data_IF_085963119326
#
_entry.id   IF_085963119326
#
_cell.length_a   1.000
_cell.length_b   1.000
_cell.length_c   1.000
_cell.angle_alpha   90.00
_cell.angle_beta   90.00
_cell.angle_gamma   90.00
#
_symmetry.space_group_name_H-M   'P 1'
#
loop_
_entity.id
_entity.type
_entity.pdbx_description
1 polymer ?
#
# COMPACT_ATOMS: atom_id res chain seq x y z
N UNK A 1 14.01 16.35 23.72
CA UNK A 1 13.55 16.08 22.80
C UNK A 1 12.93 14.94 22.66
N UNK A 2 11.31 14.85 22.91
CA UNK A 2 10.60 14.25 22.75
C UNK A 2 10.62 12.86 22.35
N UNK A 3 10.83 12.00 22.52
CA UNK A 3 11.13 10.40 22.00
C UNK A 3 10.13 9.85 21.87
N UNK A 4 9.92 9.98 20.20
CA UNK A 4 8.23 9.78 18.83
C UNK A 4 8.35 8.22 19.13
N UNK A 5 7.46 7.56 20.29
CA UNK A 5 7.19 6.59 20.65
C UNK A 5 6.61 5.92 18.98
N UNK A 6 6.87 4.86 18.95
CA UNK A 6 6.02 4.20 17.66
C UNK A 6 5.86 3.07 18.26
N UNK A 7 4.37 2.63 18.41
CA UNK A 7 3.77 1.41 18.74
C UNK A 7 3.81 0.14 17.47
N UNK A 8 3.58 0.87 16.13
CA UNK A 8 3.20 -0.35 15.55
C UNK A 8 4.62 0.37 14.23
N UNK A 9 5.66 -0.10 14.20
CA UNK A 9 7.06 0.12 13.31
C UNK A 9 6.61 -0.62 11.65
N UNK A 10 5.87 -1.99 11.79
CA UNK A 10 5.87 -2.53 10.25
C UNK A 10 5.32 -1.58 9.44
N UNK A 11 5.67 -1.62 8.10
CA UNK A 11 4.72 -1.25 6.96
C UNK A 11 4.77 -2.67 5.94
N UNK A 12 3.37 -2.57 6.09
CA UNK A 12 2.99 -3.72 5.03
C UNK A 12 2.58 -3.15 3.51
N UNK A 13 1.75 -1.89 3.95
CA UNK A 13 1.48 -1.25 2.38
C UNK A 13 2.39 0.10 2.56
N UNK A 14 3.02 0.30 1.02
CA UNK A 14 4.01 1.20 1.05
C UNK A 14 3.82 1.87 -0.65
N UNK A 15 4.95 2.86 -0.59
CA UNK A 15 4.74 3.13 -2.33
C UNK A 15 5.98 2.50 -2.57
N UNK A 16 6.82 1.85 -2.30
CA UNK A 16 7.79 1.34 -3.39
C UNK A 16 7.05 -0.10 -3.01
N UNK A 17 6.21 -0.77 -2.87
CA UNK A 17 5.93 -2.13 -3.44
C UNK A 17 5.17 -1.72 -4.79
N UNK A 18 5.46 -3.21 -5.92
CA UNK A 18 5.26 -3.40 -6.35
C UNK A 18 3.76 -3.42 -6.59
N UNK A 19 2.40 -3.03 -7.77
CA UNK A 19 1.27 -2.71 -7.68
C UNK A 19 0.68 -4.70 -7.54
N UNK A 20 1.34 -5.42 -7.95
CA UNK A 20 0.99 -6.73 -8.43
C UNK A 20 1.99 -7.65 -7.19
N UNK A 21 2.56 -7.14 -6.32
CA UNK A 21 3.35 -7.77 -5.39
C UNK A 21 2.23 -8.43 -4.19
N UNK A 22 2.14 -9.10 -3.78
CA UNK A 22 1.46 -10.14 -2.50
C UNK A 22 2.49 -10.37 -1.96
N UNK A 23 1.81 -10.39 -0.10
CA UNK A 23 2.57 -10.93 1.18
C UNK A 23 1.59 -12.28 1.61
N UNK A 24 2.06 -13.00 2.09
CA UNK A 24 1.25 -14.12 3.18
C UNK A 24 1.41 -13.92 4.07
N UNK A 25 0.70 -13.82 5.33
CA UNK A 25 1.15 -14.09 6.61
C UNK A 25 -0.13 -14.36 7.96
N UNK A 26 0.34 -14.84 8.53
CA UNK A 26 0.11 -15.54 9.65
C UNK A 26 -0.09 -17.20 8.49
N UNK A 27 1.01 -17.23 8.27
CA UNK A 27 1.71 -18.71 7.64
C UNK A 27 2.03 -19.48 8.84
N UNK A 28 2.06 -20.89 8.77
CA UNK A 28 2.22 -21.84 9.94
C UNK A 28 4.13 -21.21 10.53
N UNK A 29 4.76 -20.79 9.84
CA UNK A 29 6.12 -20.14 9.87
C UNK A 29 5.84 -19.19 10.57
N UNK A 30 6.96 -18.53 11.52
CA UNK A 30 6.99 -17.05 11.98
C UNK A 30 7.72 -16.70 10.80
N UNK A 31 7.15 -14.66 10.88
CA UNK A 31 7.56 -13.72 9.71
C UNK A 31 8.76 -13.04 10.52
N UNK A 32 9.72 -12.88 9.31
CA UNK A 32 10.97 -12.73 9.83
C UNK A 32 11.20 -10.94 9.96
N UNK A 33 10.93 -10.17 10.98
CA UNK A 33 11.05 -8.82 11.08
C UNK A 33 12.13 -8.08 10.43
N UNK A 34 13.63 -8.32 11.36
CA UNK A 34 14.59 -7.58 11.46
C UNK A 34 15.90 -8.17 11.65
N UNK A 35 16.97 -8.21 11.45
CA UNK A 35 18.05 -9.00 11.65
C UNK A 35 18.49 -8.29 13.23
N UNK A 36 18.67 -8.85 14.45
CA UNK A 36 19.01 -8.51 15.91
C UNK A 36 20.57 -7.76 16.03
N UNK A 37 21.53 -8.20 15.04
CA UNK A 37 22.70 -8.46 15.01
C UNK A 37 23.12 -7.93 13.60
N UNK A 38 24.10 -7.18 13.35
CA UNK A 38 24.92 -6.96 11.86
C UNK A 38 25.78 -8.27 11.67
N UNK A 39 25.75 -9.60 12.29
CA UNK A 39 26.51 -10.73 11.66
C UNK A 39 25.67 -11.69 11.46
N UNK A 40 23.74 -11.06 11.26
CA UNK A 40 23.10 -12.05 10.74
C UNK A 40 22.60 -13.63 11.54
N UNK A 41 23.24 -13.74 13.00
CA UNK A 41 23.34 -15.04 13.10
C UNK A 41 21.90 -14.75 14.61
N UNK A 42 21.43 -13.84 14.56
CA UNK A 42 20.09 -13.58 15.36
C UNK A 42 18.99 -12.73 14.39
N UNK A 43 17.67 -13.36 14.18
CA UNK A 43 16.32 -12.36 13.96
C UNK A 43 15.48 -12.20 15.11
N UNK A 44 14.92 -11.16 14.72
CA UNK A 44 13.40 -10.93 15.42
C UNK A 44 12.33 -11.59 14.27
N UNK A 45 11.11 -12.23 15.18
CA UNK A 45 10.16 -12.48 13.79
C UNK A 45 9.10 -12.38 14.77
N UNK A 46 8.29 -11.80 14.01
CA UNK A 46 6.90 -11.46 14.53
C UNK A 46 5.78 -12.17 13.67
N UNK A 47 4.35 -11.75 14.07
CA UNK A 47 3.29 -12.46 13.05
C UNK A 47 2.63 -11.67 13.20
N UNK A 48 1.62 -10.82 11.97
CA UNK A 48 0.65 -10.20 11.25
C UNK A 48 -0.24 -10.53 12.21
N UNK A 49 -1.02 -9.27 13.25
CA UNK A 49 -1.92 -9.23 13.91
C UNK A 49 -3.19 -8.05 13.37
N UNK A 50 -2.99 -7.72 12.46
CA UNK A 50 -3.83 -6.76 11.84
C UNK A 50 -5.05 -7.17 11.44
N UNK A 51 -6.16 -6.62 10.83
CA UNK A 51 -7.37 -7.07 10.24
C UNK A 51 -7.27 -6.89 8.78
N UNK A 52 -6.23 -6.63 8.26
CA UNK A 52 -6.13 -6.30 6.66
C UNK A 52 -6.04 -7.29 5.84
N UNK A 53 -5.77 -7.64 4.59
CA UNK A 53 -5.69 -9.05 4.14
C UNK A 53 -6.75 -9.81 3.50
N UNK A 54 -6.79 -10.89 2.78
CA UNK A 54 -7.78 -11.97 2.59
C UNK A 54 -7.48 -12.85 2.93
N UNK A 55 -8.35 -14.27 4.08
CA UNK A 55 -8.06 -15.53 4.47
C UNK A 55 -7.92 -16.23 3.23
N UNK A 56 -6.84 -16.94 3.53
CA UNK A 56 -6.84 -18.33 2.15
C UNK A 56 -6.83 -19.29 2.83
N UNK A 57 -7.34 -19.82 3.35
CA UNK A 57 -7.65 -21.33 4.43
C UNK A 57 -8.54 -22.18 3.65
N UNK A 58 -9.33 -21.94 3.10
CA UNK A 58 -10.03 -22.55 1.67
C UNK A 58 -9.61 -22.87 0.52
N UNK A 59 -9.56 -24.17 0.31
CA UNK A 59 -8.80 -24.68 -0.72
C UNK A 59 -9.27 -23.88 -2.29
N UNK A 60 -10.58 -23.60 -2.08
CA UNK A 60 -11.26 -22.62 -3.55
C UNK A 60 -10.53 -21.35 -3.57
N UNK A 61 -10.57 -20.35 -2.36
CA UNK A 61 -9.47 -18.99 -2.54
C UNK A 61 -8.41 -19.08 -2.67
N UNK A 62 -7.46 -20.51 -2.00
CA UNK A 62 -5.74 -20.84 -2.84
C UNK A 62 -6.41 -20.93 -4.40
N UNK A 63 -6.74 -21.53 -4.54
CA UNK A 63 -6.97 -21.92 -5.81
C UNK A 63 -7.30 -20.62 -7.17
N UNK A 64 -8.25 -19.75 -6.40
CA UNK A 64 -8.76 -18.66 -7.30
C UNK A 64 -6.68 -17.42 -7.13
N UNK A 65 -6.19 -17.47 -6.12
CA UNK A 65 -5.54 -16.76 -5.84
C UNK A 65 -3.86 -17.34 -6.76
N UNK A 66 -3.87 -18.53 -6.59
CA UNK A 66 -3.05 -19.41 -7.49
C UNK A 66 -2.99 -19.25 -9.09
N UNK A 67 -4.27 -19.06 -9.54
CA UNK A 67 -4.44 -18.61 -11.04
C UNK A 67 -4.44 -16.98 -10.59
N UNK A 68 -4.56 -16.22 -10.25
CA UNK A 68 -4.71 -14.89 -10.31
C UNK A 68 -2.94 -14.43 -10.68
N UNK A 69 -2.00 -14.94 -9.57
CA UNK A 69 -0.78 -14.89 -9.30
C UNK A 69 0.31 -15.67 -10.65
N UNK A 70 -0.24 -16.86 -10.96
CA UNK A 70 0.43 -17.92 -12.07
C UNK A 70 0.69 -18.48 -10.78
N UNK A 71 1.05 -18.57 -9.34
CA UNK A 71 1.57 -19.24 -8.47
C UNK A 71 1.03 -20.33 -7.83
N UNK A 72 1.66 -21.37 -8.27
CA UNK A 72 0.99 -22.85 -7.62
C UNK A 72 1.48 -23.21 -6.53
N UNK A 73 2.50 -22.71 -5.59
CA UNK A 73 3.31 -22.72 -4.02
C UNK A 73 1.59 -22.13 -3.38
N UNK A 74 0.37 -21.12 -3.75
CA UNK A 74 0.05 -21.14 -3.16
C UNK A 74 -1.24 -22.49 -2.98
N UNK A 75 -1.30 -23.62 -3.72
CA UNK A 75 -2.13 -24.48 -3.32
C UNK A 75 -1.39 -25.80 -2.29
N UNK A 76 0.11 -25.98 -3.08
CA UNK A 76 0.80 -27.02 -2.79
C UNK A 76 1.79 -26.72 -1.32
N UNK A 77 1.65 -25.48 -1.07
CA UNK A 77 2.11 -25.45 0.24
C UNK A 77 2.41 -25.60 1.66
N UNK A 78 2.73 -26.96 2.35
CA UNK A 78 1.83 -26.70 3.65
C UNK A 78 2.45 -25.94 4.41
N UNK A 79 2.56 -25.23 4.60
CA UNK A 79 3.20 -23.72 5.42
C UNK A 79 1.90 -22.64 5.90
N UNK A 80 1.14 -22.79 4.97
CA UNK A 80 -0.46 -21.93 4.79
C UNK A 80 -1.70 -23.04 5.97
N UNK A 81 -2.00 -22.50 6.69
CA UNK A 81 -2.85 -23.17 7.98
C UNK A 81 -4.32 -21.98 7.60
N UNK A 82 -5.00 -22.47 8.10
CA UNK A 82 -6.51 -21.90 8.00
C UNK A 82 -6.36 -19.86 8.50
N UNK A 83 -5.76 -19.80 9.70
CA UNK A 83 -5.38 -18.45 9.75
C UNK A 83 -4.51 -17.58 8.90
N UNK A 84 -3.89 -18.21 7.37
CA UNK A 84 -3.55 -17.66 6.77
C UNK A 84 -4.01 -16.47 5.89
N UNK A 85 -3.43 -15.11 5.76
CA UNK A 85 -4.17 -14.27 4.90
C UNK A 85 -3.15 -14.00 3.77
N UNK A 86 -3.50 -13.04 2.79
CA UNK A 86 -2.65 -12.82 1.61
C UNK A 86 -2.95 -11.09 1.61
N UNK A 87 -2.25 -10.63 1.79
CA UNK A 87 -2.49 -9.24 1.72
C UNK A 87 -1.80 -8.73 0.23
N UNK A 88 -2.86 -7.93 -0.69
CA UNK A 88 -2.29 -7.40 -1.85
C UNK A 88 -3.02 -6.33 -1.84
N UNK A 89 -2.52 -5.67 -3.49
CA UNK A 89 -2.53 -4.24 -3.59
C UNK A 89 -1.42 -3.25 -2.44
N UNK A 90 -0.62 -3.41 -2.45
CA UNK A 90 0.31 -3.42 -1.53
C UNK A 90 1.05 -1.64 -1.90
N UNK A 91 0.75 -1.37 -2.93
CA UNK A 91 0.72 -0.52 -3.56
C UNK A 91 0.13 0.96 -3.35
N UNK A 92 0.70 1.64 -2.28
CA UNK A 92 -0.68 2.97 -1.56
C UNK A 92 -1.38 3.80 -2.74
N UNK A 93 -0.76 3.80 -3.49
CA UNK A 93 -0.99 5.03 -4.95
C UNK A 93 -2.04 4.14 -5.63
N UNK A 94 -1.48 2.75 -5.97
CA UNK A 94 -2.21 1.98 -7.08
C UNK A 94 -3.36 1.88 -6.22
N UNK A 95 -3.36 1.44 -5.03
CA UNK A 95 -4.36 0.78 -3.89
C UNK A 95 -5.82 2.13 -3.75
N UNK A 96 -5.24 3.25 -3.80
CA UNK A 96 -5.97 4.36 -3.96
C UNK A 96 -6.33 4.75 -5.23
N UNK A 97 -5.77 4.80 -6.59
CA UNK A 97 -6.59 4.89 -7.56
C UNK A 97 -6.96 3.31 -7.74
N UNK A 98 -7.36 2.66 -7.43
CA UNK A 98 -8.91 1.86 -7.59
C UNK A 98 -9.54 1.73 -7.23
N UNK A 99 -9.42 2.46 -5.70
CA UNK A 99 -10.54 2.86 -4.66
C UNK A 99 -11.33 3.97 -5.54
N UNK A 100 -10.52 4.90 -5.82
CA UNK A 100 -11.18 6.54 -6.67
C UNK A 100 -10.53 6.70 -7.98
N UNK A 101 -11.12 5.96 -8.63
CA UNK A 101 -10.61 6.23 -10.01
C UNK A 101 -10.91 7.83 -10.82
N UNK A 102 -11.73 8.44 -10.25
CA UNK A 102 -12.01 9.85 -10.68
C UNK A 102 -11.51 10.72 -9.86
N UNK A 103 -10.67 10.33 -8.83
CA UNK A 103 -8.84 10.99 -8.64
C UNK A 103 -8.28 11.11 -9.17
N UNK A 104 -7.34 12.20 -9.21
CA UNK A 104 -5.86 12.40 -9.68
C UNK A 104 -5.25 12.43 -8.36
N UNK A 105 -4.05 11.35 -8.31
CA UNK A 105 -3.42 11.64 -7.01
C UNK A 105 -2.13 11.77 -7.81
N UNK A 106 -1.45 13.25 -6.51
CA UNK A 106 0.47 13.37 -7.18
C UNK A 106 1.10 11.79 -6.59
N UNK A 107 2.08 11.84 -7.21
CA UNK A 107 2.85 10.40 -6.78
C UNK A 107 4.31 10.51 -5.50
N UNK A 108 3.39 11.82 -4.74
CA UNK A 108 4.53 11.75 -3.28
C UNK A 108 3.85 12.07 -2.18
N UNK A 109 3.74 10.62 -1.90
CA UNK A 109 2.96 10.03 -0.74
C UNK A 109 3.82 11.00 0.85
N UNK A 110 3.25 10.87 1.74
CA UNK A 110 4.19 11.27 2.72
C UNK A 110 3.45 10.52 4.14
N UNK A 111 4.93 9.83 4.91
CA UNK A 111 4.46 9.17 5.88
C UNK A 111 4.31 9.89 7.62
N UNK A 112 2.65 9.69 7.73
CA UNK A 112 2.55 10.88 9.51
C UNK A 112 2.26 9.78 10.28
N UNK A 113 2.68 10.02 11.67
CA UNK A 113 2.91 9.52 12.75
C UNK A 113 1.40 9.84 13.57
N UNK A 114 0.63 8.63 13.79
CA UNK A 114 -0.24 9.44 14.96
C UNK A 114 -0.58 8.43 15.70
N UNK A 115 -0.39 8.85 17.10
CA UNK A 115 -1.49 7.44 18.13
C UNK A 115 -0.25 6.51 18.15
N UNK A 116 1.33 6.55 18.38
CA UNK A 116 1.57 5.46 17.49
C UNK A 116 1.99 4.52 16.32
N UNK A 117 0.90 5.04 15.57
CA UNK A 117 0.63 4.11 14.44
C UNK A 117 1.19 5.39 13.32
N UNK A 118 1.41 4.33 11.97
CA UNK A 118 2.24 4.49 10.95
C UNK A 118 0.73 4.84 9.71
N UNK A 119 1.29 5.77 9.21
CA UNK A 119 -0.24 6.63 8.07
C UNK A 119 0.70 7.19 6.68
N UNK A 120 0.38 6.74 5.63
CA UNK A 120 0.31 7.34 4.68
C UNK A 120 -0.66 8.03 4.21
N UNK A 121 -0.34 9.23 3.90
CA UNK A 121 -1.18 10.44 3.41
C UNK A 121 -0.73 10.91 1.93
N UNK A 122 -2.27 10.68 1.15
CA UNK A 122 -1.72 11.23 -0.33
C UNK A 122 -2.42 12.22 -0.79
N UNK A 123 -2.17 13.42 -1.59
CA UNK A 123 -3.53 14.17 -2.11
C UNK A 123 -3.80 13.60 -3.21
N UNK A 124 -5.26 13.86 -3.09
CA UNK A 124 -5.74 14.21 -4.44
C UNK A 124 -6.61 14.90 -5.07
N UNK A 125 -6.20 15.18 -5.96
CA UNK A 125 -6.72 16.55 -6.78
C UNK A 125 -8.04 15.81 -7.87
N UNK A 126 -9.07 17.02 -7.62
CA UNK A 126 -10.39 16.71 -8.82
C UNK A 126 -9.62 18.10 -9.82
N UNK A 127 -9.88 17.75 -11.28
CA UNK A 127 -9.01 18.41 -12.10
C UNK A 127 -10.03 18.77 -13.73
N UNK A 128 -10.30 19.48 -13.97
CA UNK A 128 -11.40 19.86 -15.43
C UNK A 128 -10.52 20.50 -16.79
N UNK A 129 -10.33 20.32 -17.77
CA UNK A 129 -9.65 21.21 -18.77
C UNK A 129 -11.14 21.85 -19.68
N UNK A 130 -12.29 22.10 -18.78
CA UNK A 130 -13.93 22.48 -19.22
C UNK A 130 -14.05 24.04 -18.80
N UNK A 131 -13.32 24.42 -17.26
CA UNK A 131 -13.50 25.22 -16.66
C UNK A 131 -13.76 26.60 -17.45
N UNK A 132 -15.17 27.26 -17.14
CA UNK A 132 -15.44 28.61 -18.31
C UNK A 132 -14.23 29.46 -17.86
N UNK A 133 -14.30 30.30 -19.09
CA UNK A 133 -13.10 32.09 -18.47
C UNK A 133 -11.89 31.51 -18.31
N UNK A 134 -10.96 30.34 -17.91
CA UNK A 134 -9.86 29.74 -17.70
C UNK A 134 -9.32 29.66 -18.75
N UNK A 135 -7.99 29.94 -18.46
CA UNK A 135 -7.08 29.42 -19.57
C UNK A 135 -6.17 27.70 -19.03
N UNK A 136 -5.73 27.22 -20.46
CA UNK A 136 -4.94 26.11 -19.78
C UNK A 136 -3.99 26.23 -18.42
N UNK A 137 -3.93 25.68 -17.83
CA UNK A 137 -2.67 25.68 -17.34
C UNK A 137 -1.13 25.45 -17.93
N UNK A 138 -0.10 26.06 -17.93
CA UNK A 138 1.12 26.25 -18.37
C UNK A 138 1.42 24.50 -17.71
N UNK A 139 1.66 23.41 -18.06
CA UNK A 139 2.09 22.33 -17.73
C UNK A 139 3.64 22.24 -17.85
N UNK A 140 4.30 22.90 -18.24
CA UNK A 140 5.81 22.53 -18.79
C UNK A 140 6.69 22.87 -17.33
N UNK A 141 6.25 23.23 -16.26
CA UNK A 141 6.63 23.56 -15.31
C UNK A 141 5.98 22.25 -14.15
N UNK A 142 5.56 21.13 -14.89
CA UNK A 142 4.93 20.38 -13.94
C UNK A 142 5.98 19.21 -13.71
N UNK A 143 6.34 18.82 -13.08
CA UNK A 143 7.59 17.17 -13.05
C UNK A 143 6.20 16.27 -13.61
N UNK A 144 7.24 15.63 -15.06
CA UNK A 144 6.65 14.47 -15.02
C UNK A 144 6.39 13.26 -14.11
N UNK A 145 6.62 13.32 -12.94
CA UNK A 145 6.58 11.56 -12.28
C UNK A 145 5.09 12.73 -11.06
N UNK A 146 5.06 14.06 -11.61
CA UNK A 146 3.71 14.43 -10.83
C UNK A 146 2.24 13.20 -10.73
N UNK A 147 1.90 12.62 -11.69
CA UNK A 147 0.64 11.81 -11.35
C UNK A 147 -0.16 12.59 -12.52
N UNK A 148 -0.04 14.07 -12.63
CA UNK A 148 -1.15 14.96 -13.22
C UNK A 148 -0.79 14.96 -14.18
N UNK A 149 -2.11 15.22 -15.06
CA UNK A 149 -2.09 15.23 -16.71
C UNK A 149 -1.67 16.55 -17.25
N UNK A 150 -1.48 16.28 -18.61
CA UNK A 150 -0.74 17.49 -18.90
C UNK A 150 -1.50 18.65 -19.44
N UNK A 151 -3.25 18.72 -19.68
CA UNK A 151 -3.53 19.27 -19.74
C UNK A 151 -5.22 19.65 -18.92
N UNK A 152 -4.87 20.85 -18.23
CA UNK A 152 -6.26 21.40 -17.39
C UNK A 152 -6.02 22.62 -17.57
N UNK A 153 -6.89 23.12 -16.70
CA UNK A 153 -7.47 24.46 -16.69
C UNK A 153 -7.95 25.00 -15.27
N UNK A 154 -8.65 23.55 -14.54
CA UNK A 154 -8.72 23.84 -13.13
C UNK A 154 -8.21 22.31 -12.56
N UNK A 155 -7.85 23.24 -11.16
CA UNK A 155 -7.18 22.00 -9.84
C UNK A 155 -7.30 22.16 -9.08
N UNK A 156 -8.20 21.41 -8.23
CA UNK A 156 -8.32 22.02 -6.66
C UNK A 156 -8.04 20.47 -5.97
N UNK A 157 -6.99 20.37 -5.10
CA UNK A 157 -6.91 19.71 -3.42
C UNK A 157 -7.93 19.43 -3.10
N UNK A 158 -9.02 18.54 -3.28
CA UNK A 158 -9.97 18.16 -3.10
C UNK A 158 -9.96 17.21 -2.03
N UNK A 159 -8.84 16.25 -1.80
CA UNK A 159 -9.26 15.60 -0.64
C UNK A 159 -7.77 14.84 -0.40
N UNK A 160 -7.90 14.08 0.88
CA UNK A 160 -6.24 13.47 1.07
C UNK A 160 -6.84 12.10 1.54
N UNK A 161 -5.97 10.93 0.80
CA UNK A 161 -6.18 9.43 1.21
C UNK A 161 -5.42 9.72 2.56
N UNK A 162 -6.24 8.74 3.34
CA UNK A 162 -5.22 7.90 5.02
C UNK A 162 -5.11 6.66 4.36
N UNK A 163 -4.17 6.02 4.34
CA UNK A 163 -3.57 4.54 4.19
C UNK A 163 -2.68 4.46 5.38
N UNK A 164 -3.65 3.43 6.06
CA UNK A 164 -2.72 3.07 7.19
C UNK A 164 -1.43 2.07 6.76
N UNK A 165 -0.47 2.05 7.31
CA UNK A 165 0.91 1.30 6.80
C UNK A 165 1.14 0.20 7.16
N UNK A 166 0.18 -0.54 8.56
CA UNK A 166 -0.03 -1.68 8.43
C UNK A 166 -1.26 -2.72 8.29
N UNK A 167 -2.03 -1.79 8.19
CA UNK A 167 -3.44 -2.67 7.55
C UNK A 167 -4.14 -2.24 6.33
N UNK A 168 -3.24 -0.98 6.08
CA UNK A 168 -3.88 -0.87 4.36
C UNK A 168 -5.01 0.24 4.39
#
# INVERSE_FOLDING_TARGET
>A
VPELEVDQPRIYFGESADSDDYVVVNSLQDEVDYPLSTEGQSVAYTNYSGDGGVGIGSFFKRLGFALRYSELNLLISNQLGDGSKLIMERNIISRVKKAAPFLYSDNDPYLALVDGNLFWIIDLYTLSDRYPYAQPADTTRINDRSGLPGNFNYIRNSVKAVVNAYDG
#
